data_IF_616311534898
#
_entry.id   IF_616311534898
#
_cell.length_a   1.000
_cell.length_b   1.000
_cell.length_c   1.000
_cell.angle_alpha   90.00
_cell.angle_beta   90.00
_cell.angle_gamma   90.00
#
_symmetry.space_group_name_H-M   'P 1'
#
loop_
_entity.id
_entity.type
_entity.pdbx_description
1 polymer ?
#
# COMPACT_ATOMS: atom_id res chain seq x y z
N UNK A 1 5.56 54.40 2.20
CA UNK A 1 4.54 53.32 2.91
C UNK A 1 4.75 52.41 1.56
N UNK A 2 4.79 51.39 1.15
CA UNK A 2 4.42 50.49 0.17
C UNK A 2 3.61 49.38 0.88
N UNK A 3 2.22 50.11 -0.08
CA UNK A 3 0.97 48.98 0.89
C UNK A 3 0.75 47.45 0.58
N UNK A 4 1.28 47.10 1.72
CA UNK A 4 1.19 45.50 1.85
C UNK A 4 -0.07 45.05 0.79
N UNK A 5 0.33 44.33 0.32
CA UNK A 5 -0.64 43.43 -1.09
C UNK A 5 -1.58 42.71 -0.41
N UNK A 6 -1.07 41.82 0.36
CA UNK A 6 -1.32 40.88 1.81
C UNK A 6 -0.93 40.47 3.21
N UNK A 7 -1.98 40.00 3.70
CA UNK A 7 -1.38 39.78 5.12
C UNK A 7 -0.48 38.78 4.64
N UNK A 8 -0.15 37.81 6.29
CA UNK A 8 0.67 36.84 6.41
C UNK A 8 -0.03 35.66 6.70
N UNK A 9 0.16 34.18 6.63
CA UNK A 9 -0.69 32.99 6.84
C UNK A 9 0.64 32.67 7.72
N UNK A 10 -0.50 31.76 8.83
CA UNK A 10 -0.03 30.79 9.67
C UNK A 10 -0.18 29.71 9.48
N UNK A 11 0.94 28.11 9.00
CA UNK A 11 0.39 27.13 8.66
C UNK A 11 0.98 26.33 9.84
N UNK A 12 0.63 24.93 10.15
CA UNK A 12 1.26 24.59 10.79
C UNK A 12 2.46 23.43 10.26
N UNK A 13 3.54 22.38 10.73
CA UNK A 13 4.25 21.57 10.06
C UNK A 13 3.83 20.71 9.11
N UNK A 14 2.27 20.22 9.55
CA UNK A 14 1.35 19.41 8.76
C UNK A 14 1.00 19.62 7.44
N UNK A 15 1.03 21.51 7.41
CA UNK A 15 0.23 21.88 6.40
C UNK A 15 -1.14 22.16 6.70
N UNK A 16 -1.67 22.27 7.77
CA UNK A 16 -2.74 23.02 7.94
C UNK A 16 -2.82 24.55 8.42
N UNK A 17 -3.94 24.63 7.20
CA UNK A 17 -3.87 26.67 7.47
C UNK A 17 -4.48 26.79 8.83
N UNK A 18 -3.78 27.58 9.66
CA UNK A 18 -4.41 28.20 11.16
C UNK A 18 -4.83 29.41 10.85
N UNK A 19 -4.64 30.75 9.96
CA UNK A 19 -5.22 31.73 9.88
C UNK A 19 -4.34 32.27 8.25
N UNK A 20 -4.98 33.46 7.55
CA UNK A 20 -4.94 33.70 6.72
C UNK A 20 -4.45 35.27 7.03
N UNK A 21 -4.51 35.42 8.49
CA UNK A 21 -4.53 37.01 8.90
C UNK A 21 -3.41 36.93 9.74
N UNK A 22 -2.38 36.31 10.09
CA UNK A 22 -1.23 36.47 10.94
C UNK A 22 -1.24 37.76 11.93
N UNK A 23 -1.18 39.10 11.21
CA UNK A 23 -1.52 40.27 11.80
C UNK A 23 -2.52 40.89 13.06
N UNK A 24 -3.25 40.14 13.01
CA UNK A 24 -4.55 40.01 14.32
C UNK A 24 -4.03 38.43 14.99
N UNK A 25 -3.40 38.81 16.45
CA UNK A 25 -2.80 38.20 17.74
C UNK A 25 -3.68 37.30 18.06
N UNK A 26 -5.36 37.71 17.91
CA UNK A 26 -6.44 36.66 17.84
C UNK A 26 -6.48 35.67 17.21
N UNK A 27 -5.98 35.35 16.29
CA UNK A 27 -6.43 34.21 14.97
C UNK A 27 -5.27 33.30 15.39
N UNK A 28 -3.81 33.65 16.06
CA UNK A 28 -2.46 33.25 16.10
C UNK A 28 -2.98 32.09 16.88
N UNK A 29 -2.60 31.45 16.64
CA UNK A 29 -2.61 29.44 17.38
C UNK A 29 -0.75 29.06 17.83
N UNK A 30 -0.27 28.50 18.85
CA UNK A 30 1.40 28.61 18.64
C UNK A 30 1.19 26.67 18.07
N UNK A 31 0.33 26.35 18.66
CA UNK A 31 0.17 24.62 17.40
C UNK A 31 -1.25 24.28 16.94
N UNK A 32 -1.50 23.32 16.34
CA UNK A 32 -2.23 23.20 15.38
C UNK A 32 -3.05 22.59 16.69
N UNK A 33 -4.36 22.99 16.15
CA UNK A 33 -5.44 22.12 16.64
C UNK A 33 -5.83 20.74 16.35
N UNK A 34 -5.68 20.60 15.15
CA UNK A 34 -6.09 19.37 14.29
C UNK A 34 -4.98 18.24 14.42
N UNK A 35 -4.18 18.78 14.70
CA UNK A 35 -2.74 17.59 14.51
C UNK A 35 -1.54 17.84 15.63
N UNK A 36 -1.62 19.24 16.17
CA UNK A 36 -0.99 19.35 17.39
C UNK A 36 0.70 19.68 17.20
N UNK A 37 0.87 19.68 16.16
CA UNK A 37 1.81 20.28 15.45
C UNK A 37 2.65 22.06 15.20
N UNK A 38 3.82 21.96 15.49
CA UNK A 38 4.08 23.65 15.74
C UNK A 38 3.65 24.43 14.55
N UNK A 39 3.63 25.53 14.73
CA UNK A 39 3.36 26.52 13.71
C UNK A 39 4.27 27.49 12.97
N UNK A 40 4.19 27.82 11.89
CA UNK A 40 5.59 28.80 10.92
C UNK A 40 4.34 29.59 10.09
N UNK A 41 5.12 31.30 10.55
CA UNK A 41 4.50 32.07 9.25
C UNK A 41 5.29 32.33 8.03
N UNK A 42 6.80 32.04 8.51
CA UNK A 42 7.90 32.34 7.33
C UNK A 42 8.41 31.12 7.02
N UNK A 43 8.88 31.06 6.00
CA UNK A 43 9.66 29.78 5.48
C UNK A 43 10.90 30.02 6.22
N UNK A 44 11.19 28.34 6.52
CA UNK A 44 12.58 27.99 7.39
C UNK A 44 13.70 28.28 6.84
N UNK A 45 13.96 28.15 5.78
CA UNK A 45 15.06 28.10 4.53
C UNK A 45 15.47 29.59 4.15
N UNK A 46 14.33 31.05 3.89
CA UNK A 46 14.79 32.07 3.63
C UNK A 46 14.01 33.13 4.45
N UNK A 47 13.13 32.82 5.62
CA UNK A 47 12.73 33.90 6.20
C UNK A 47 11.53 34.72 5.43
N UNK A 48 11.20 34.35 4.50
CA UNK A 48 9.91 34.91 3.59
C UNK A 48 8.66 34.86 4.03
N UNK A 49 7.51 35.77 5.04
CA UNK A 49 6.44 35.89 5.08
C UNK A 49 5.40 34.80 4.20
N UNK A 50 4.91 33.95 4.68
CA UNK A 50 4.25 32.97 3.71
C UNK A 50 3.03 34.17 3.49
N UNK A 51 2.34 33.98 2.90
CA UNK A 51 1.16 34.92 1.49
C UNK A 51 0.14 34.31 2.03
N UNK A 52 -0.28 35.24 3.23
CA UNK A 52 -2.18 35.07 3.33
C UNK A 52 -2.64 35.77 2.68
N UNK A 53 -4.01 36.44 3.43
CA UNK A 53 -5.05 37.05 2.94
C UNK A 53 -4.90 38.58 2.21
N UNK A 54 -5.76 38.19 1.36
CA UNK A 54 -5.15 39.68 0.23
C UNK A 54 -5.74 40.66 1.13
N UNK A 55 -5.06 42.27 1.16
CA UNK A 55 -5.50 43.30 2.24
C UNK A 55 -6.77 44.76 0.78
N UNK A 56 -6.46 43.86 -0.53
CA UNK A 56 -7.40 45.02 -1.37
C UNK A 56 -8.15 44.11 -2.18
N UNK A 57 -9.71 44.96 -1.82
CA UNK A 57 -10.91 44.72 -3.17
C UNK A 57 -11.56 43.91 -2.08
N UNK A 58 -12.76 43.85 -2.81
CA UNK A 58 -14.39 43.93 -2.54
C UNK A 58 -14.34 42.22 -2.53
N UNK A 59 -13.80 41.17 -2.75
CA UNK A 59 -13.55 40.11 -2.58
C UNK A 59 -13.63 39.70 -1.18
N UNK A 60 -14.16 39.08 -0.13
CA UNK A 60 -14.25 38.12 0.77
C UNK A 60 -13.41 36.65 0.45
N UNK A 61 -12.04 36.46 0.62
CA UNK A 61 -11.75 35.07 0.47
C UNK A 61 -11.07 34.70 1.67
N UNK A 62 -10.85 33.81 1.70
CA UNK A 62 -10.54 33.10 3.02
C UNK A 62 -8.52 33.50 2.68
N UNK A 63 -8.26 34.19 1.58
CA UNK A 63 -7.02 33.86 1.14
C UNK A 63 -6.56 32.75 0.01
N UNK A 64 -5.46 33.00 -0.14
CA UNK A 64 -4.98 32.10 -1.01
C UNK A 64 -4.79 30.65 -0.29
N UNK A 65 -4.31 29.76 -1.03
CA UNK A 65 -4.51 27.88 -0.31
C UNK A 65 -2.78 28.20 -0.44
N UNK A 66 -2.85 26.43 0.79
CA UNK A 66 -1.34 26.77 1.21
C UNK A 66 -0.63 25.75 0.50
N UNK A 67 0.64 26.23 -0.14
CA UNK A 67 1.43 26.07 -1.04
C UNK A 67 2.74 25.13 -0.61
N UNK A 68 2.98 24.12 -1.97
CA UNK A 68 4.21 23.36 -1.01
C UNK A 68 5.22 24.37 -1.73
N UNK A 69 5.72 25.22 -2.20
CA UNK A 69 6.95 25.47 -2.43
C UNK A 69 6.78 27.07 -2.38
N UNK A 70 7.73 27.50 -1.51
CA UNK A 70 8.61 29.26 -1.16
C UNK A 70 8.32 29.98 -2.33
N UNK A 71 7.26 30.76 -2.70
CA UNK A 71 7.36 31.91 -3.44
C UNK A 71 8.60 32.56 -3.78
N UNK A 72 9.51 32.91 -2.87
CA UNK A 72 10.95 33.34 -2.87
C UNK A 72 12.10 32.47 -3.23
N UNK A 73 12.27 31.64 -2.67
CA UNK A 73 13.46 30.48 -2.60
C UNK A 73 13.23 29.42 -3.35
N UNK A 74 11.98 28.70 -3.60
CA UNK A 74 11.38 27.97 -4.43
C UNK A 74 11.71 26.46 -3.37
N UNK A 75 12.19 26.23 -2.09
CA UNK A 75 12.70 25.48 -1.38
C UNK A 75 11.03 24.74 -0.95
N UNK A 76 10.95 23.04 -1.38
CA UNK A 76 9.99 23.16 -0.04
C UNK A 76 9.22 23.66 0.81
N UNK A 77 8.22 23.79 1.49
CA UNK A 77 8.09 23.98 2.78
C UNK A 77 8.13 22.79 3.41
N UNK A 78 8.04 22.80 4.39
CA UNK A 78 8.08 21.63 5.61
C UNK A 78 6.55 20.40 5.39
N UNK A 79 5.88 20.85 5.16
CA UNK A 79 4.21 19.99 4.72
C UNK A 79 4.39 19.24 2.94
N UNK A 80 5.24 20.28 2.22
CA UNK A 80 5.28 19.48 1.21
C UNK A 80 5.53 18.06 0.61
N UNK A 81 5.97 17.40 1.63
CA UNK A 81 6.89 15.66 1.83
C UNK A 81 5.79 14.87 2.78
N UNK A 82 4.42 15.76 2.88
CA UNK A 82 3.46 14.97 3.53
C UNK A 82 2.62 14.31 2.35
N UNK A 83 2.94 14.19 1.23
CA UNK A 83 1.76 12.43 0.81
C UNK A 83 2.76 11.65 1.35
N UNK A 84 2.22 11.17 2.56
CA UNK A 84 2.85 9.85 3.59
C UNK A 84 3.48 9.06 2.26
N UNK A 85 4.86 9.02 2.34
CA UNK A 85 5.82 8.22 1.70
C UNK A 85 5.44 6.48 2.26
N UNK A 86 3.80 6.47 1.55
CA UNK A 86 3.59 4.80 1.45
C UNK A 86 4.49 3.72 1.27
N UNK A 87 5.71 4.10 1.46
CA UNK A 87 6.92 3.16 1.26
C UNK A 87 7.31 2.28 2.31
N UNK A 88 6.72 2.48 3.66
CA UNK A 88 6.83 1.59 4.65
C UNK A 88 6.28 0.71 4.80
N UNK A 89 7.00 -0.40 4.51
CA UNK A 89 5.89 -1.79 4.55
C UNK A 89 5.46 -2.24 6.32
N UNK A 90 4.49 -2.31 7.26
CA UNK A 90 4.07 -2.97 8.06
C UNK A 90 4.27 -4.04 8.06
N UNK A 91 5.13 -4.75 8.76
CA UNK A 91 5.28 -5.88 8.81
C UNK A 91 4.12 -7.13 9.73
N UNK A 92 3.74 -6.18 10.45
CA UNK A 92 3.07 -6.64 11.52
C UNK A 92 1.54 -7.17 11.09
N UNK A 93 1.80 -6.67 10.18
CA UNK A 93 0.13 -6.95 9.36
C UNK A 93 0.18 -7.91 7.98
N UNK A 94 1.40 -8.30 7.70
CA UNK A 94 2.17 -9.42 6.60
C UNK A 94 2.44 -10.62 7.23
N UNK A 95 1.90 -11.64 6.50
CA UNK A 95 1.90 -13.45 6.24
C UNK A 95 3.56 -13.45 7.09
N UNK A 96 3.82 -14.36 8.09
CA UNK A 96 5.37 -14.32 8.98
C UNK A 96 6.00 -15.24 7.73
N UNK A 97 6.10 -15.50 6.58
CA UNK A 97 6.94 -16.02 5.96
C UNK A 97 7.45 -15.26 5.34
N UNK A 98 6.56 -14.26 4.64
CA UNK A 98 6.81 -13.20 3.61
C UNK A 98 7.79 -11.92 4.48
N UNK A 99 7.39 -11.83 5.96
CA UNK A 99 8.10 -11.16 6.81
C UNK A 99 9.88 -11.71 6.79
N UNK A 100 9.66 -13.21 6.72
CA UNK A 100 10.97 -14.13 7.13
C UNK A 100 11.93 -13.30 5.81
N UNK A 101 11.05 -13.91 4.73
CA UNK A 101 12.23 -13.74 3.65
C UNK A 101 12.36 -12.95 2.50
N UNK A 102 11.29 -11.58 2.30
CA UNK A 102 10.89 -10.48 1.43
C UNK A 102 11.45 -9.24 2.53
N UNK A 103 11.56 -9.29 3.30
CA UNK A 103 11.19 -7.70 4.37
C UNK A 103 12.75 -7.46 4.86
N UNK A 104 13.73 -8.12 4.78
CA UNK A 104 14.73 -7.72 4.95
C UNK A 104 15.38 -7.43 3.53
N UNK A 105 15.54 -8.02 2.36
CA UNK A 105 16.02 -7.59 1.18
C UNK A 105 15.00 -6.50 0.68
N UNK A 106 13.79 -6.06 1.33
CA UNK A 106 13.15 -4.86 0.78
C UNK A 106 13.87 -3.91 1.36
N UNK A 107 14.07 -3.66 2.87
CA UNK A 107 14.48 -2.96 4.03
C UNK A 107 15.77 -2.32 3.53
N UNK A 108 16.67 -3.60 2.53
CA UNK A 108 17.93 -3.36 2.39
C UNK A 108 18.15 -2.70 0.90
N UNK A 109 17.22 -2.21 0.41
CA UNK A 109 17.09 -1.54 -1.03
C UNK A 109 16.81 -3.31 -2.34
N UNK A 110 17.19 -4.09 -2.06
CA UNK A 110 17.44 -4.86 -2.71
C UNK A 110 16.05 -5.31 -3.56
N UNK A 111 15.51 -4.58 -4.22
CA UNK A 111 13.69 -4.94 -3.98
C UNK A 111 13.78 -5.59 -5.21
N UNK A 112 14.35 -5.97 -6.50
CA UNK A 112 13.93 -6.99 -7.32
C UNK A 112 14.13 -8.60 -6.64
N UNK A 113 15.08 -8.39 -6.00
CA UNK A 113 15.27 -9.78 -4.65
C UNK A 113 13.72 -9.89 -3.88
N UNK A 114 13.37 -8.89 -3.69
CA UNK A 114 12.52 -8.69 -2.39
C UNK A 114 10.87 -9.64 -2.85
N UNK A 115 10.97 -9.01 -4.24
CA UNK A 115 9.61 -9.06 -5.05
C UNK A 115 10.12 -10.55 -5.44
N UNK A 116 10.81 -11.42 -5.79
CA UNK A 116 11.21 -13.17 -6.55
C UNK A 116 10.99 -13.83 -5.13
N UNK A 117 11.44 -13.05 -4.03
CA UNK A 117 11.17 -13.89 -2.61
C UNK A 117 9.96 -13.92 -2.38
N UNK A 118 9.06 -13.05 -2.46
CA UNK A 118 6.98 -12.94 -2.15
C UNK A 118 6.68 -13.97 -3.20
N UNK A 119 7.37 -13.76 -4.57
CA UNK A 119 6.68 -14.99 -5.52
C UNK A 119 7.06 -16.18 -5.00
N UNK A 120 8.00 -16.41 -4.72
CA UNK A 120 8.67 -17.68 -4.01
C UNK A 120 7.45 -18.29 -2.76
N UNK A 121 7.60 -17.67 -1.73
CA UNK A 121 6.16 -17.69 -0.78
C UNK A 121 5.44 -18.12 -1.07
N UNK A 122 4.81 -17.50 -2.08
CA UNK A 122 3.43 -17.47 -2.60
C UNK A 122 3.60 -18.87 -3.15
N UNK A 123 4.45 -19.22 -3.97
CA UNK A 123 4.27 -20.60 -4.87
C UNK A 123 4.74 -21.83 -4.20
N UNK A 124 5.72 -21.81 -3.08
CA UNK A 124 5.42 -22.62 -1.48
C UNK A 124 4.01 -22.83 -1.57
N UNK A 125 3.48 -21.92 -0.97
CA UNK A 125 2.32 -21.74 -0.48
C UNK A 125 1.09 -22.69 -1.09
N UNK A 126 0.87 -22.35 -2.10
CA UNK A 126 0.27 -22.93 -2.82
C UNK A 126 0.79 -24.25 -3.68
N UNK A 127 1.99 -24.82 -3.33
CA UNK A 127 2.15 -26.13 -3.29
C UNK A 127 2.10 -26.67 -2.20
N UNK A 128 2.03 -26.77 -1.28
CA UNK A 128 1.73 -27.11 -0.21
C UNK A 128 0.27 -27.20 0.46
N UNK A 129 -0.75 -26.23 0.05
CA UNK A 129 -1.77 -26.34 0.39
C UNK A 129 -2.82 -27.50 -1.00
N UNK A 130 -2.28 -27.26 -1.61
CA UNK A 130 -2.46 -27.76 -3.08
C UNK A 130 -1.74 -29.38 -3.35
N UNK A 131 -0.91 -29.71 -2.50
CA UNK A 131 -0.16 -31.01 -2.42
C UNK A 131 0.16 -31.26 -3.76
N UNK A 132 1.21 -29.76 -3.98
CA UNK A 132 1.46 -30.15 -5.71
C UNK A 132 3.08 -30.71 -5.24
N UNK A 133 3.71 -31.64 -6.55
CA UNK A 133 5.10 -31.72 -6.75
C UNK A 133 5.68 -30.46 -7.54
N UNK A 134 6.98 -30.35 -7.60
CA UNK A 134 7.97 -29.54 -7.75
C UNK A 134 8.42 -29.76 -9.21
N UNK A 135 7.62 -30.34 -10.11
CA UNK A 135 7.84 -29.87 -11.59
C UNK A 135 6.65 -29.14 -12.34
N UNK A 136 5.44 -28.56 -11.71
CA UNK A 136 4.66 -27.97 -12.04
C UNK A 136 4.98 -26.29 -11.07
N UNK A 137 5.20 -25.15 -11.88
CA UNK A 137 5.66 -23.97 -11.21
C UNK A 137 5.24 -22.39 -12.31
N UNK A 138 5.22 -21.58 -11.57
CA UNK A 138 5.10 -20.34 -12.36
C UNK A 138 3.42 -20.14 -12.27
N UNK A 139 3.14 -19.74 -13.51
CA UNK A 139 1.45 -19.69 -14.08
C UNK A 139 1.05 -21.38 -13.92
N UNK A 140 1.60 -21.82 -14.98
CA UNK A 140 0.96 -23.65 -15.02
C UNK A 140 0.32 -24.10 -13.35
N UNK A 141 1.36 -23.76 -11.94
CA UNK A 141 1.27 -24.05 -11.16
C UNK A 141 -0.69 -23.52 -10.61
N UNK A 142 -0.11 -22.08 -11.09
CA UNK A 142 -1.68 -21.77 -10.69
C UNK A 142 -2.66 -21.80 -11.26
N UNK A 143 -2.58 -22.37 -12.62
CA UNK A 143 -3.50 -22.91 -12.96
C UNK A 143 -4.18 -23.98 -12.86
N UNK A 144 -3.27 -25.12 -12.21
CA UNK A 144 -3.66 -26.56 -11.44
C UNK A 144 -4.27 -26.03 -10.55
N UNK A 145 -3.62 -25.66 -9.59
CA UNK A 145 -3.96 -24.43 -8.38
C UNK A 145 -5.62 -24.59 -8.21
N UNK A 146 -5.75 -23.66 -9.36
CA UNK A 146 -7.06 -22.55 -8.65
C UNK A 146 -7.88 -23.24 -10.60
N UNK A 147 -8.10 -23.82 -11.20
CA UNK A 147 -8.98 -24.47 -12.00
C UNK A 147 -10.77 -24.76 -11.24
N UNK A 148 -11.22 -23.97 -11.73
CA UNK A 148 -12.57 -24.39 -11.49
C UNK A 148 -13.16 -26.46 -11.79
N UNK A 149 -13.55 -26.32 -10.15
CA UNK A 149 -14.04 -28.21 -10.40
C UNK A 149 -13.01 -28.50 -9.76
N UNK A 150 -11.80 -28.45 -10.64
CA UNK A 150 -10.62 -29.66 -10.50
C UNK A 150 -9.57 -29.08 -9.39
N UNK A 151 -9.77 -28.01 -9.27
CA UNK A 151 -8.39 -27.38 -8.56
C UNK A 151 -8.49 -27.27 -7.07
N UNK A 152 -7.44 -28.27 -6.36
CA UNK A 152 -7.64 -28.22 -5.21
C UNK A 152 -7.83 -27.11 -4.16
N UNK A 153 -7.33 -25.76 -5.11
CA UNK A 153 -7.71 -24.68 -4.15
C UNK A 153 -8.50 -23.65 -4.93
N UNK A 154 -9.13 -24.15 -5.63
CA UNK A 154 -10.76 -23.10 -6.35
C UNK A 154 -11.27 -23.01 -5.03
N UNK A 155 -11.99 -21.62 -5.36
CA UNK A 155 -12.76 -21.01 -4.68
C UNK A 155 -13.45 -19.71 -5.27
N UNK A 156 -14.95 -19.79 -4.85
CA UNK A 156 -16.08 -18.67 -5.34
C UNK A 156 -17.23 -19.38 -5.14
N UNK A 157 -18.21 -18.60 -4.80
CA UNK A 157 -19.44 -18.87 -5.24
C UNK A 157 -19.84 -19.67 -6.40
N UNK A 158 -19.53 -18.85 -7.15
CA UNK A 158 -19.83 -19.32 -9.03
C UNK A 158 -18.37 -19.59 -10.09
N UNK A 159 -19.14 -20.43 -10.69
CA UNK A 159 -17.65 -20.58 -11.77
C UNK A 159 -17.40 -19.39 -12.48
N UNK A 160 -17.83 -18.72 -12.77
CA UNK A 160 -17.46 -17.37 -13.19
C UNK A 160 -15.98 -16.42 -12.04
N UNK A 161 -16.70 -16.57 -10.63
CA UNK A 161 -15.92 -16.37 -9.52
C UNK A 161 -14.64 -16.68 -9.12
N UNK A 162 -15.07 -18.40 -9.42
CA UNK A 162 -13.77 -19.46 -9.75
C UNK A 162 -12.69 -19.11 -10.59
N UNK A 163 -12.83 -18.66 -11.59
CA UNK A 163 -12.57 -18.52 -12.86
C UNK A 163 -11.61 -17.25 -12.90
N UNK A 164 -12.36 -16.19 -12.05
CA UNK A 164 -11.78 -14.55 -11.90
C UNK A 164 -10.57 -14.81 -10.66
N UNK A 165 -10.95 -15.81 -10.04
CA UNK A 165 -9.64 -16.30 -9.03
C UNK A 165 -8.26 -16.55 -9.62
N UNK A 166 -8.58 -17.84 -10.32
CA UNK A 166 -7.24 -18.72 -11.13
C UNK A 166 -6.64 -17.49 -11.86
N UNK A 167 -7.30 -16.53 -12.49
CA UNK A 167 -6.68 -15.67 -13.19
C UNK A 167 -6.25 -14.57 -12.87
N UNK A 168 -6.56 -14.58 -11.36
CA UNK A 168 -6.04 -13.51 -10.46
C UNK A 168 -4.27 -14.24 -10.09
N UNK A 169 -4.76 -15.34 -9.59
CA UNK A 169 -3.45 -15.73 -9.14
C UNK A 169 -2.17 -16.09 -10.13
N UNK A 170 -2.92 -16.77 -11.53
CA UNK A 170 -2.21 -17.17 -12.69
C UNK A 170 -1.73 -15.78 -13.10
N UNK A 171 -2.08 -14.40 -12.79
CA UNK A 171 -2.20 -12.84 -13.51
C UNK A 171 -0.70 -12.40 -13.24
N UNK A 172 -0.97 -12.03 -11.68
CA UNK A 172 0.06 -11.67 -10.18
C UNK A 172 1.45 -12.71 -11.09
N UNK A 173 1.82 -13.89 -11.12
CA UNK A 173 2.55 -14.88 -10.78
C UNK A 173 3.32 -14.46 -12.32
N UNK A 174 2.49 -14.24 -13.59
CA UNK A 174 3.19 -14.21 -14.64
C UNK A 174 3.43 -12.72 -15.09
N UNK A 175 2.93 -11.37 -14.66
CA UNK A 175 3.02 -10.42 -15.13
C UNK A 175 3.82 -9.60 -13.46
N UNK A 176 3.73 -9.65 -12.36
CA UNK A 176 4.78 -9.08 -11.23
C UNK A 176 5.59 -9.75 -11.28
N UNK A 177 6.10 -11.54 -10.86
CA UNK A 177 7.42 -11.80 -10.50
C UNK A 177 8.34 -11.04 -11.61
N UNK A 178 8.51 -10.69 -12.37
CA UNK A 178 10.19 -10.05 -13.21
C UNK A 178 9.66 -8.84 -13.85
N UNK A 179 9.39 -8.16 -13.14
CA UNK A 179 8.67 -6.64 -13.81
C UNK A 179 9.65 -6.31 -14.95
N UNK A 180 11.26 -6.38 -14.67
CA UNK A 180 12.37 -6.02 -15.28
C UNK A 180 13.02 -6.46 -16.29
N UNK A 181 12.07 -8.17 -16.47
CA UNK A 181 12.48 -8.57 -17.76
C UNK A 181 11.29 -8.52 -19.01
N UNK A 182 10.15 -7.54 -18.60
CA UNK A 182 9.35 -7.22 -19.61
C UNK A 182 9.19 -5.48 -19.81
N UNK A 183 11.07 -5.42 -20.36
CA UNK A 183 11.00 -4.28 -21.59
C UNK A 183 10.85 -3.12 -21.34
N UNK A 184 9.85 -2.65 -20.09
CA UNK A 184 8.76 -0.89 -19.63
C UNK A 184 9.92 -1.01 -18.35
N UNK A 185 10.60 -1.66 -17.49
CA UNK A 185 11.04 -1.30 -16.67
C UNK A 185 12.47 -1.36 -16.40
N UNK A 186 13.34 -0.26 -16.30
CA UNK A 186 14.75 -0.35 -16.21
C UNK A 186 15.03 -1.33 -15.12
N UNK A 187 14.22 -0.73 -14.14
CA UNK A 187 14.76 -1.11 -12.71
C UNK A 187 12.91 -1.10 -11.60
N UNK A 188 13.15 -1.98 -10.40
CA UNK A 188 12.29 -2.40 -9.60
C UNK A 188 12.40 -1.55 -8.67
N UNK A 189 11.54 -0.13 -8.26
CA UNK A 189 12.01 0.67 -7.32
C UNK A 189 11.24 0.26 -6.17
N UNK A 190 10.92 1.16 -5.42
CA UNK A 190 10.60 0.77 -3.83
C UNK A 190 9.41 0.89 -3.80
N UNK A 191 8.43 1.45 -4.02
CA UNK A 191 7.18 1.80 -4.54
C UNK A 191 6.81 0.50 -4.82
N UNK A 192 7.14 0.32 -6.03
CA UNK A 192 6.41 -1.03 -6.93
C UNK A 192 7.02 -2.64 -6.00
N UNK A 193 8.06 -2.37 -5.13
CA UNK A 193 8.23 -3.60 -4.53
C UNK A 193 7.07 -3.48 -3.62
N UNK A 194 6.82 -3.27 -2.90
CA UNK A 194 6.23 -2.69 -1.54
C UNK A 194 4.58 -3.34 -2.29
N UNK A 195 4.51 -2.40 -3.13
CA UNK A 195 3.04 -3.02 -3.73
C UNK A 195 2.61 -3.89 -4.27
N UNK A 196 4.17 -4.97 -4.63
CA UNK A 196 3.90 -6.67 -5.33
C UNK A 196 3.79 -6.81 -3.59
N UNK A 197 4.87 -6.52 -2.95
CA UNK A 197 4.55 -7.84 -1.50
C UNK A 197 3.24 -7.43 -0.78
N UNK A 198 2.47 -6.29 -0.89
CA UNK A 198 1.58 -5.90 -0.42
C UNK A 198 0.31 -7.54 -1.02
N UNK A 199 0.13 -7.08 -2.49
CA UNK A 199 -0.24 -8.10 -3.46
C UNK A 199 -0.05 -9.37 -3.01
N UNK A 200 0.83 -9.96 -2.89
CA UNK A 200 1.11 -11.38 -2.87
C UNK A 200 0.92 -11.54 -1.24
N UNK A 201 0.64 -10.61 -0.49
CA UNK A 201 0.25 -11.10 1.03
C UNK A 201 -1.21 -11.04 0.91
N UNK A 202 -2.41 -10.26 -0.09
CA UNK A 202 -3.60 -10.53 -0.02
C UNK A 202 -3.81 -11.64 -0.96
N UNK A 203 -2.83 -11.96 -1.40
CA UNK A 203 -3.41 -13.25 -2.56
C UNK A 203 -2.80 -14.63 -1.71
N UNK A 204 -1.68 -14.47 -0.37
CA UNK A 204 -1.76 -15.46 0.66
C UNK A 204 -3.14 -15.51 1.56
N UNK A 205 -3.71 -14.66 2.16
CA UNK A 205 -4.54 -13.76 2.73
C UNK A 205 -6.35 -14.49 1.77
N UNK A 206 -6.31 -14.21 0.87
CA UNK A 206 -7.16 -14.70 0.27
C UNK A 206 -7.76 -16.48 0.04
N UNK A 207 -6.43 -16.68 -0.02
CA UNK A 207 -6.39 -18.40 0.05
C UNK A 207 -6.81 -18.96 1.12
N UNK A 208 -5.90 -18.76 2.31
CA UNK A 208 -6.36 -19.36 3.20
C UNK A 208 -7.46 -19.00 4.11
N UNK A 209 -8.07 -17.35 3.85
CA UNK A 209 -9.45 -17.70 4.32
C UNK A 209 -10.33 -18.09 3.69
N UNK A 210 -10.06 -18.58 2.37
CA UNK A 210 -10.89 -19.84 1.82
C UNK A 210 -10.93 -21.02 1.62
N UNK A 211 -9.82 -21.71 1.95
CA UNK A 211 -9.17 -23.21 2.11
C UNK A 211 -8.88 -23.64 3.31
N UNK A 212 -9.17 -22.72 4.36
CA UNK A 212 -9.25 -23.03 5.32
C UNK A 212 -10.77 -24.01 6.30
N UNK A 213 -11.23 -23.32 5.81
CA UNK A 213 -13.13 -23.88 6.69
C UNK A 213 -12.96 -25.36 5.63
N UNK A 214 -12.28 -25.72 4.61
CA UNK A 214 -12.42 -27.25 4.00
C UNK A 214 -11.68 -28.76 4.56
N UNK A 215 -10.77 -28.32 5.75
CA UNK A 215 -10.33 -29.58 6.07
C UNK A 215 -10.92 -30.23 7.26
N UNK A 216 -11.69 -29.45 8.05
CA UNK A 216 -12.42 -30.09 9.00
C UNK A 216 -13.88 -31.05 8.27
N UNK A 217 -14.15 -30.40 7.22
CA UNK A 217 -15.52 -30.80 7.03
C UNK A 217 -14.92 -32.44 5.55
N UNK A 218 -13.61 -32.29 5.09
CA UNK A 218 -13.76 -33.69 4.66
C UNK A 218 -13.06 -34.68 5.14
N UNK A 219 -12.17 -34.55 6.23
CA UNK A 219 -11.71 -35.22 7.28
C UNK A 219 -13.10 -35.92 7.93
N UNK A 220 -14.01 -35.35 8.37
CA UNK A 220 -15.08 -35.40 9.21
C UNK A 220 -15.96 -36.45 8.07
N UNK A 221 -16.28 -36.20 7.21
CA UNK A 221 -16.65 -37.13 5.76
C UNK A 221 -16.19 -38.46 5.39
N UNK A 222 -15.14 -38.45 5.25
CA UNK A 222 -14.34 -39.48 4.95
C UNK A 222 -14.00 -40.83 5.95
N UNK A 223 -13.97 -40.25 7.41
CA UNK A 223 -14.48 -40.91 8.65
C UNK A 223 -15.86 -41.07 8.87
N UNK A 224 -16.73 -40.69 8.50
CA UNK A 224 -18.07 -41.72 8.39
C UNK A 224 -18.15 -42.89 7.31
N UNK A 225 -17.55 -42.23 6.30
CA UNK A 225 -18.07 -43.33 4.87
C UNK A 225 -17.23 -44.34 5.22
N UNK A 226 -16.04 -44.33 5.98
CA UNK A 226 -15.34 -45.68 6.42
C UNK A 226 -15.50 -46.55 7.69
N UNK A 227 -16.58 -45.87 8.47
CA UNK A 227 -17.24 -46.71 9.47
C UNK A 227 -18.46 -47.20 8.87
N UNK A 228 -19.14 -46.46 7.96
CA UNK A 228 -20.31 -47.23 7.50
C UNK A 228 -20.17 -48.84 6.88
N UNK A 229 -18.72 -48.23 5.87
CA UNK A 229 -18.11 -49.77 5.52
C UNK A 229 -17.71 -50.71 6.16
N UNK A 230 -17.90 -51.03 7.01
CA UNK A 230 -16.97 -51.82 8.30
C UNK A 230 -17.92 -52.81 8.56
N UNK A 231 -19.25 -52.37 8.56
CA UNK A 231 -20.22 -53.26 9.36
C UNK A 231 -21.41 -54.02 8.44
N UNK A 232 -20.93 -54.42 7.35
CA UNK A 232 -22.21 -54.96 6.44
C UNK A 232 -20.94 -56.14 5.78
#
# INVERSE_FOLDING_TARGET
>A
MVRKEYDVMQVCLEGHKITGAYSNPEFRQPACEECGSDTIHQCPNCDADIKGRYLGGVIGGTGPEVKEFCDRCGEPYPWADEAEDFTEVDSSVLDNELVERSISQYESGHYQSAVQSAFIVLEERVRDRGNFGRDIHGSDLMTEAFTPERGPLSFGETGSEQEGVMFLYRGAMQSLRNPASHRFIEEVDEEYARDVIHTVNLLLRLMESNTSSDTTSKLEQRAESDAVNSDN
#
